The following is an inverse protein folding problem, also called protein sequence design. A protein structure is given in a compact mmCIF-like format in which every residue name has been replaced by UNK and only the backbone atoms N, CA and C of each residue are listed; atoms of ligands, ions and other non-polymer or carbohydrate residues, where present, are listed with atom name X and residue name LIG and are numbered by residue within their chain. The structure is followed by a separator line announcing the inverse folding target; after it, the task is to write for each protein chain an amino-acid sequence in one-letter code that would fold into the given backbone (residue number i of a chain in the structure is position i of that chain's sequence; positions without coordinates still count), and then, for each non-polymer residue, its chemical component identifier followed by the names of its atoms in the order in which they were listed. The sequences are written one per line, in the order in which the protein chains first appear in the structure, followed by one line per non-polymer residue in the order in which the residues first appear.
data_IF_090588998868
#
_entry.id   IF_090588998868
#
_cell.length_a   1.000
_cell.length_b   1.000
_cell.length_c   1.000
_cell.angle_alpha   90.00
_cell.angle_beta   90.00
_cell.angle_gamma   90.00
#
_symmetry.space_group_name_H-M   'P 1'
#
loop_
_entity.id
_entity.type
_entity.pdbx_description
1 polymer ?
#
# COMPACT_ATOMS: atom_id res chain seq x y z
N UNK A 1 21.10 -8.13 14.53
CA UNK A 1 19.62 -7.69 13.97
C UNK A 1 18.78 -8.54 13.95
N UNK A 2 17.80 -8.21 15.26
CA UNK A 2 16.52 -9.22 14.66
C UNK A 2 15.80 -8.91 13.52
N UNK A 3 15.13 -9.73 12.76
CA UNK A 3 14.19 -9.72 11.51
C UNK A 3 13.16 -9.79 12.18
N UNK A 4 12.27 -9.64 12.97
CA UNK A 4 11.01 -9.82 13.55
C UNK A 4 10.03 -9.51 12.15
N UNK A 5 10.07 -11.26 11.69
CA UNK A 5 9.01 -11.45 10.39
C UNK A 5 7.79 -11.62 11.17
N UNK A 6 7.08 -10.85 10.35
CA UNK A 6 5.10 -10.07 11.12
C UNK A 6 4.88 -11.22 9.91
N UNK A 7 4.38 -12.98 9.83
CA UNK A 7 3.67 -13.37 9.02
C UNK A 7 2.52 -12.59 9.88
N UNK A 8 1.75 -11.95 8.89
CA UNK A 8 0.43 -11.28 9.49
C UNK A 8 -0.79 -12.33 8.72
N UNK A 9 -0.91 -12.97 9.78
CA UNK A 9 -1.70 -14.12 10.08
C UNK A 9 -3.11 -13.74 9.91
N UNK A 10 -3.58 -12.25 9.61
CA UNK A 10 -4.96 -12.23 9.76
C UNK A 10 -5.42 -10.66 8.06
N UNK A 11 -4.63 -11.56 7.90
CA UNK A 11 -4.67 -10.53 5.95
C UNK A 11 -5.56 -11.96 5.65
N UNK A 12 -6.74 -11.36 4.49
CA UNK A 12 -7.01 -12.51 3.90
C UNK A 12 -5.69 -12.58 2.38
N UNK A 13 -5.78 -13.92 2.93
CA UNK A 13 -4.79 -14.90 1.64
C UNK A 13 -5.83 -15.13 0.39
N UNK A 14 -5.09 -14.96 -0.78
CA UNK A 14 -6.16 -15.42 -2.05
C UNK A 14 -7.25 -15.00 -1.76
N UNK A 15 -7.73 -13.60 -1.73
CA UNK A 15 -8.75 -12.86 -0.76
C UNK A 15 -9.17 -12.55 -2.33
N UNK A 16 -10.70 -13.31 -2.97
CA UNK A 16 -11.45 -12.60 -3.68
C UNK A 16 -12.55 -11.63 -2.91
N UNK A 17 -12.07 -10.03 -3.29
CA UNK A 17 -13.28 -9.17 -2.58
C UNK A 17 -14.40 -9.04 -4.02
N UNK A 18 -14.96 -7.82 -3.77
CA UNK A 18 -15.94 -7.01 -4.99
C UNK A 18 -15.10 -7.09 -6.35
N UNK A 19 -14.47 -5.44 -5.82
CA UNK A 19 -13.99 -4.74 -7.31
C UNK A 19 -12.39 -5.53 -7.15
N UNK A 20 -11.82 -5.85 -5.96
CA UNK A 20 -10.33 -6.81 -5.96
C UNK A 20 -9.94 -8.29 -6.10
N UNK A 21 -9.27 -8.46 -6.26
CA UNK A 21 -8.68 -9.79 -5.70
C UNK A 21 -7.22 -9.74 -5.58
N UNK A 22 -6.85 -10.49 -3.91
CA UNK A 22 -5.62 -10.35 -3.80
C UNK A 22 -5.09 -11.23 -3.89
N UNK A 23 -4.04 -11.55 -4.46
CA UNK A 23 -2.90 -12.92 -4.54
C UNK A 23 -1.64 -12.98 -3.63
N UNK A 24 -1.44 -14.10 -3.04
CA UNK A 24 -0.44 -14.08 -2.35
C UNK A 24 -0.45 -13.93 -1.05
N UNK A 25 0.65 -14.25 -0.09
CA UNK A 25 0.75 -13.36 1.31
C UNK A 25 1.53 -12.23 1.31
N UNK A 26 0.93 -11.42 2.36
CA UNK A 26 1.69 -10.36 2.71
C UNK A 26 2.94 -10.69 3.89
N UNK A 27 3.85 -10.78 3.51
CA UNK A 27 5.28 -10.97 4.41
C UNK A 27 5.88 -9.65 4.35
N UNK A 28 6.17 -9.31 5.41
CA UNK A 28 7.22 -8.19 5.86
C UNK A 28 7.93 -7.81 6.98
N UNK A 29 8.90 -7.62 6.70
CA UNK A 29 10.41 -6.96 7.55
C UNK A 29 10.04 -5.57 7.56
N UNK A 30 10.31 -5.47 9.38
CA UNK A 30 10.41 -4.46 9.66
C UNK A 30 12.60 -3.52 9.90
N UNK A 31 12.61 -2.78 8.84
CA UNK A 31 14.30 -2.69 8.62
C UNK A 31 14.75 -1.08 9.44
N UNK A 32 15.49 -1.10 10.27
CA UNK A 32 15.81 0.28 10.53
C UNK A 32 16.80 0.88 9.57
N UNK A 33 16.37 2.01 8.81
CA UNK A 33 17.12 2.87 8.09
C UNK A 33 17.69 4.52 8.63
N UNK A 34 19.50 3.82 8.74
CA UNK A 34 19.75 4.90 9.51
C UNK A 34 19.82 6.36 8.62
N UNK A 35 20.01 6.62 7.59
CA UNK A 35 19.79 7.91 6.57
C UNK A 35 18.54 8.56 6.99
N UNK A 36 17.41 7.52 7.45
CA UNK A 36 16.27 8.34 7.62
C UNK A 36 15.50 8.58 8.86
N UNK A 37 16.70 7.60 9.77
CA UNK A 37 16.63 7.52 11.40
C UNK A 37 14.81 6.83 11.40
N UNK A 38 14.94 6.31 10.94
CA UNK A 38 13.24 5.13 10.88
C UNK A 38 13.04 3.93 10.18
N UNK A 39 12.42 3.43 11.13
CA UNK A 39 11.76 1.90 10.60
C UNK A 39 10.99 1.72 9.09
N UNK A 40 11.35 1.34 8.33
CA UNK A 40 10.74 0.98 6.97
C UNK A 40 9.86 -0.13 7.12
N UNK A 41 9.18 -0.16 5.97
CA UNK A 41 8.58 -1.86 5.96
C UNK A 41 8.30 -1.86 4.79
N UNK A 42 9.21 -3.38 4.50
CA UNK A 42 9.98 -4.20 3.44
C UNK A 42 9.18 -5.02 3.46
N UNK A 43 8.69 -5.47 1.90
CA UNK A 43 7.93 -6.22 1.66
C UNK A 43 8.73 -7.42 1.26
N UNK A 44 8.48 -8.54 2.10
CA UNK A 44 9.50 -9.97 1.52
C UNK A 44 8.79 -11.09 0.78
N UNK A 45 7.68 -11.03 0.22
CA UNK A 45 6.72 -11.45 -0.67
C UNK A 45 6.59 -11.34 -1.94
N UNK A 46 6.48 -11.62 -2.92
CA UNK A 46 5.68 -11.48 -4.31
C UNK A 46 3.76 -11.36 -3.53
N UNK A 47 3.25 -10.06 -4.11
CA UNK A 47 1.92 -9.91 -4.13
C UNK A 47 1.30 -9.00 -4.92
N UNK A 48 -0.18 -9.91 -5.79
CA UNK A 48 -0.75 -9.17 -6.98
C UNK A 48 -2.10 -8.84 -6.45
N UNK A 49 -2.77 -7.72 -7.15
CA UNK A 49 -3.67 -6.74 -6.88
C UNK A 49 -4.75 -6.80 -8.44
N UNK A 50 -5.69 -7.49 -8.41
CA UNK A 50 -6.17 -7.59 -9.30
C UNK A 50 -7.67 -6.43 -9.26
N UNK A 51 -7.57 -5.89 -10.10
CA UNK A 51 -8.80 -4.48 -10.11
C UNK A 51 -9.30 -4.39 -11.15
N UNK A 52 -10.65 -5.11 -10.79
CA UNK A 52 -11.53 -5.38 -12.01
C UNK A 52 -12.34 -4.14 -12.62
N UNK A 53 -12.10 -2.90 -12.19
CA UNK A 53 -12.85 -1.82 -12.65
C UNK A 53 -11.62 -1.19 -13.36
N UNK A 54 -10.88 -1.32 -13.34
CA UNK A 54 -9.29 -0.99 -13.99
C UNK A 54 -9.10 -1.85 -15.24
N UNK A 55 -9.47 -2.77 -15.23
CA UNK A 55 -9.24 -4.37 -16.01
C UNK A 55 -7.28 -4.55 -15.77
N UNK A 56 -6.92 -4.36 -14.85
CA UNK A 56 -5.24 -4.90 -14.79
C UNK A 56 -5.20 -5.14 -13.84
N UNK A 57 -3.91 -5.83 -14.10
CA UNK A 57 -3.35 -6.28 -12.16
C UNK A 57 -2.19 -5.75 -11.65
N UNK A 58 -1.81 -5.40 -10.37
CA UNK A 58 -0.61 -4.80 -9.65
C UNK A 58 -0.07 -6.02 -9.10
N UNK A 59 1.09 -6.40 -9.63
CA UNK A 59 2.08 -6.85 -9.21
C UNK A 59 3.52 -6.53 -8.25
N UNK A 60 3.82 -6.59 -7.10
CA UNK A 60 4.77 -6.12 -6.11
C UNK A 60 5.73 -7.28 -6.52
N UNK A 61 6.44 -6.85 -6.06
CA UNK A 61 8.25 -7.95 -5.97
C UNK A 61 8.77 -7.84 -5.11
N UNK A 62 9.43 -8.29 -4.20
CA UNK A 62 10.21 -8.60 -3.13
C UNK A 62 11.05 -7.50 -2.88
N UNK A 63 11.29 -6.79 -1.99
CA UNK A 63 12.35 -5.32 -1.79
C UNK A 63 11.56 -4.15 -2.00
N UNK A 64 10.34 -4.22 -2.58
CA UNK A 64 9.49 -2.95 -2.37
C UNK A 64 9.56 -2.10 -1.08
N UNK A 65 9.56 -1.05 -0.51
CA UNK A 65 9.61 -0.46 0.53
C UNK A 65 8.75 0.42 0.60
N UNK A 66 7.37 0.30 1.90
CA UNK A 66 6.45 1.29 1.96
C UNK A 66 6.77 2.14 3.10
N UNK A 67 6.61 3.26 3.22
CA UNK A 67 6.67 4.05 4.45
C UNK A 67 5.83 4.08 5.31
N UNK A 68 4.53 3.30 5.02
CA UNK A 68 3.42 3.26 6.14
C UNK A 68 2.46 4.13 5.74
N UNK A 69 2.54 4.51 4.97
CA UNK A 69 1.94 5.47 4.57
C UNK A 69 2.21 7.15 4.99
N UNK A 70 2.33 7.85 3.94
CA UNK A 70 2.21 9.42 4.25
C UNK A 70 1.19 9.95 5.04
N UNK A 71 0.39 9.41 5.76
CA UNK A 71 -0.16 9.48 6.91
C UNK A 71 0.25 10.05 8.02
N UNK A 72 -0.10 11.33 8.60
CA UNK A 72 0.53 12.21 9.48
C UNK A 72 0.65 11.27 11.03
N UNK A 73 1.49 11.39 11.07
CA UNK A 73 1.80 10.46 12.63
C UNK A 73 0.41 10.50 13.92
N UNK A 74 -0.55 12.34 14.01
CA UNK A 74 -1.22 12.39 14.68
C UNK A 74 -2.39 11.38 14.51
N UNK A 75 -2.90 11.06 13.10
CA UNK A 75 -3.78 9.56 12.26
C UNK A 75 -3.52 8.12 12.81
N UNK A 76 -1.97 8.17 13.29
CA UNK A 76 -1.55 7.26 13.59
C UNK A 76 -2.74 6.16 14.62
N UNK A 77 -3.14 7.16 15.47
CA UNK A 77 -4.57 6.68 16.73
C UNK A 77 -5.81 5.71 15.99
N UNK A 78 -5.93 6.22 14.83
CA UNK A 78 -6.94 5.65 14.34
C UNK A 78 -6.49 4.30 13.43
N UNK A 79 -5.05 4.35 13.26
CA UNK A 79 -4.17 3.27 12.94
C UNK A 79 -3.68 2.56 14.03
N UNK A 80 -3.49 2.66 14.85
CA UNK A 80 -3.02 2.57 16.02
C UNK A 80 -3.42 0.77 16.45
N UNK A 81 -3.97 -0.20 16.10
CA UNK A 81 -3.54 -1.39 16.59
C UNK A 81 -2.58 -2.46 15.69
N UNK A 82 -1.94 -2.86 16.23
CA UNK A 82 -0.91 -3.73 15.56
C UNK A 82 -1.31 -4.40 14.70
N UNK A 83 -2.75 -4.90 14.98
CA UNK A 83 -3.68 -6.45 13.92
C UNK A 83 -4.18 -5.21 12.88
N UNK A 84 -4.35 -4.11 12.63
CA UNK A 84 -5.37 -3.77 11.67
C UNK A 84 -4.63 -3.81 10.24
N UNK A 85 -4.08 -5.21 9.66
CA UNK A 85 -3.45 -5.55 8.62
C UNK A 85 -4.27 -5.38 7.48
N UNK A 86 -5.67 -5.32 7.33
CA UNK A 86 -6.15 -4.28 6.64
C UNK A 86 -5.75 -3.03 5.93
N UNK A 87 -5.37 -2.30 7.00
CA UNK A 87 -4.70 -0.90 6.82
C UNK A 87 -3.86 -0.94 6.05
N UNK A 88 -2.31 -1.96 6.62
CA UNK A 88 -1.42 -2.02 6.09
C UNK A 88 -1.33 -2.30 4.53
N UNK A 89 -1.85 -3.68 4.20
CA UNK A 89 -2.01 -3.98 2.66
C UNK A 89 -2.84 -2.95 1.74
N UNK A 90 -3.75 -2.44 2.21
CA UNK A 90 -4.33 -1.19 1.91
C UNK A 90 -3.27 -0.14 1.72
N UNK A 91 -2.15 0.37 2.41
CA UNK A 91 -0.99 1.25 2.00
C UNK A 91 -0.10 0.76 1.01
N UNK A 92 -0.17 -0.75 1.76
CA UNK A 92 0.82 -1.26 0.11
C UNK A 92 0.61 -0.91 -0.92
N UNK A 93 -0.78 -1.30 -1.61
CA UNK A 93 -0.98 -1.04 -2.81
C UNK A 93 -1.48 1.15 -2.81
N UNK A 94 -2.39 1.81 -1.90
CA UNK A 94 -1.71 2.86 -2.43
C UNK A 94 -0.06 3.66 -2.32
N UNK A 95 0.38 3.16 -1.34
CA UNK A 95 2.26 3.72 -2.17
C UNK A 95 2.99 3.33 -3.28
N UNK A 96 2.83 1.74 -3.12
CA UNK A 96 2.65 1.53 -4.51
C UNK A 96 2.44 2.15 -5.79
N UNK A 97 1.01 2.26 -5.86
CA UNK A 97 0.69 3.11 -7.58
C UNK A 97 0.95 4.36 -7.19
N UNK A 98 1.52 5.18 -6.03
CA UNK A 98 1.74 6.66 -6.03
C UNK A 98 3.31 6.49 -6.31
N UNK A 99 4.16 6.08 -5.75
CA UNK A 99 5.40 6.25 -5.86
C UNK A 99 5.55 5.39 -7.32
N UNK A 100 5.08 4.58 -7.93
CA UNK A 100 4.96 4.42 -9.46
C UNK A 100 4.46 4.98 -10.26
N UNK A 101 3.85 5.69 -9.72
CA UNK A 101 2.66 6.96 -10.77
C UNK A 101 1.85 5.74 -12.26
N UNK A 102 1.89 4.95 -11.50
CA UNK A 102 1.25 3.78 -12.51
C UNK A 102 -0.42 4.46 -12.79
N UNK A 103 -1.02 5.26 -11.81
CA UNK A 103 -2.57 5.98 -11.68
C UNK A 103 -1.99 7.41 -11.54
N UNK A 104 -3.08 8.52 -11.54
CA UNK A 104 -3.39 9.52 -11.03
C UNK A 104 -3.24 9.92 -9.80
N UNK A 105 -2.87 11.05 -8.97
CA UNK A 105 -3.18 10.73 -7.57
C UNK A 105 -4.39 10.32 -6.82
N UNK A 106 -5.78 11.22 -7.33
CA UNK A 106 -6.53 11.12 -6.97
C UNK A 106 -7.39 9.61 -7.30
N UNK A 107 -6.95 8.94 -8.74
CA UNK A 107 -6.73 7.17 -8.64
C UNK A 107 -6.32 6.67 -7.67
N UNK A 108 -4.87 6.33 -7.43
CA UNK A 108 -4.72 6.06 -6.39
C UNK A 108 -5.37 6.32 -4.68
N UNK A 109 -5.78 7.50 -4.10
CA UNK A 109 -6.48 8.00 -2.99
C UNK A 109 -7.79 7.18 -3.38
N UNK A 110 -8.22 6.80 -4.60
CA UNK A 110 -9.92 6.48 -4.81
C UNK A 110 -9.91 4.92 -4.33
N UNK A 111 -8.84 4.06 -5.16
CA UNK A 111 -8.33 2.79 -5.15
C UNK A 111 -8.01 2.27 -3.82
N UNK A 112 -7.55 3.59 -2.96
CA UNK A 112 -6.96 3.29 -1.59
C UNK A 112 -8.29 2.52 -0.59
N UNK A 113 -9.12 3.95 -0.98
CA UNK A 113 -10.82 4.11 -0.27
C UNK A 113 -11.18 2.78 -0.24
N UNK A 114 -11.39 2.41 -1.50
CA UNK A 114 -12.54 0.98 -2.03
C UNK A 114 -11.94 0.06 -1.55
N UNK A 115 -11.04 -0.29 -1.84
CA UNK A 115 -9.83 -1.08 -0.57
C UNK A 115 -10.21 -1.44 0.34
N UNK A 116 -9.92 -0.41 1.32
CA UNK A 116 -10.62 -0.21 2.84
C UNK A 116 -11.92 -1.05 3.18
N UNK A 117 -12.78 -0.03 2.28
CA UNK A 117 -13.80 -0.69 2.24
C UNK A 117 -14.28 -1.89 2.20
N UNK A 118 -13.46 -2.68 1.20
CA UNK A 118 -14.21 -4.25 0.73
C UNK A 118 -13.07 -5.20 1.74
N UNK A 119 -12.31 -4.64 2.35
CA UNK A 119 -11.65 -5.04 3.95
C UNK A 119 -12.09 -4.81 5.11
N UNK A 120 -13.48 -4.18 4.87
CA UNK A 120 -14.30 -4.36 6.32
C UNK A 120 -13.66 -2.52 7.12
N UNK A 121 -13.03 -1.94 6.90
CA UNK A 121 -12.64 -0.86 7.41
C UNK A 121 -14.11 0.14 7.75
N UNK A 122 -14.73 0.28 8.84
CA UNK A 122 -15.66 1.37 9.23
C UNK A 122 -15.77 2.79 8.32
N UNK A 123 -16.80 3.00 7.85
CA UNK A 123 -16.82 4.44 7.12
C UNK A 123 -16.18 5.10 7.63
N UNK A 124 -15.85 5.84 9.07
CA UNK A 124 -15.70 6.70 9.61
C UNK A 124 -13.70 6.75 9.60
N UNK A 125 -13.77 6.25 9.74
CA UNK A 125 -11.91 5.83 9.69
C UNK A 125 -11.23 5.54 8.52
N UNK A 126 -12.00 4.90 7.87
CA UNK A 126 -11.71 5.00 6.12
C UNK A 126 -11.64 6.27 5.83
N UNK A 127 -12.59 6.99 5.99
CA UNK A 127 -13.18 8.35 5.36
C UNK A 127 -12.03 9.41 6.21
N UNK A 128 -11.52 9.55 7.31
CA UNK A 128 -10.29 10.32 8.17
C UNK A 128 -8.91 9.91 7.43
N UNK A 129 -8.67 8.65 6.91
CA UNK A 129 -7.54 8.06 6.69
C UNK A 129 -7.22 9.01 5.08
N UNK A 130 -8.41 8.81 4.34
CA UNK A 130 -8.41 9.06 2.97
C UNK A 130 -8.47 10.68 2.88
N UNK A 131 -9.33 11.14 3.72
CA UNK A 131 -9.22 12.88 4.11
C UNK A 131 -7.26 13.39 4.63
N UNK A 132 -6.59 12.73 5.02
CA UNK A 132 -5.36 12.77 5.53
C UNK A 132 -4.33 12.86 4.65
N UNK A 133 -4.37 11.84 3.55
CA UNK A 133 -3.50 11.16 2.34
C UNK A 133 -4.21 12.30 1.48
N UNK A 134 -4.96 12.72 1.35
CA UNK A 134 -5.42 13.89 0.37
C UNK A 134 -4.72 15.26 0.41
N UNK A 135 -4.57 15.53 1.84
CA UNK A 135 -4.22 16.61 2.54
C UNK A 135 -2.73 16.65 2.40
N UNK A 136 -1.84 15.26 2.79
CA UNK A 136 -0.67 15.13 3.39
C UNK A 136 0.24 15.10 1.32
N UNK A 137 -0.74 14.44 0.45
CA UNK A 137 0.22 13.71 -0.42
C UNK A 137 -0.27 14.79 -1.49
N UNK A 138 -0.60 15.66 -1.54
CA UNK A 138 -0.07 17.06 -2.40
C UNK A 138 1.49 17.61 -2.31
N UNK A 139 2.17 17.87 -1.25
CA UNK A 139 3.72 17.86 -0.83
C UNK A 139 4.38 16.46 -1.77
N UNK A 140 4.35 15.83 -1.39
CA UNK A 140 4.67 14.36 -1.53
C UNK A 140 4.97 14.29 -3.02
N UNK A 141 3.97 14.49 -3.80
CA UNK A 141 3.30 14.15 -4.92
C UNK A 141 4.17 14.85 -6.28
N UNK A 142 4.13 16.16 -5.85
CA UNK A 142 4.99 17.53 -6.21
C UNK A 142 6.55 17.25 -6.14
N UNK A 143 6.93 16.36 -5.22
CA UNK A 143 8.64 16.32 -5.01
C UNK A 143 9.21 15.15 -6.02
N UNK A 144 8.02 14.04 -6.31
CA UNK A 144 8.58 12.75 -7.40
C UNK A 144 9.76 13.08 -8.37
N UNK A 145 10.75 12.72 -8.10
CA UNK A 145 11.81 12.31 -8.72
C UNK A 145 11.69 11.42 -9.70
N UNK A 146 11.98 11.78 -11.03
CA UNK A 146 11.29 10.52 -12.36
C UNK A 146 12.33 9.03 -12.11
N UNK A 147 13.42 9.27 -11.16
CA UNK A 147 14.52 8.44 -11.31
C UNK A 147 14.14 7.30 -10.37
N UNK A 148 13.69 8.08 -9.09
CA UNK A 148 12.98 7.09 -8.06
C UNK A 148 11.35 6.80 -8.08
N UNK A 149 10.93 6.89 -9.42
CA UNK A 149 9.52 6.23 -10.07
C UNK A 149 9.77 5.42 -10.75
N UNK A 150 10.89 5.59 -11.41
CA UNK A 150 11.36 4.40 -12.77
C UNK A 150 12.24 3.42 -11.83
N UNK A 151 12.60 3.89 -10.66
CA UNK A 151 13.26 2.42 -9.55
C UNK A 151 12.15 1.89 -9.06
N UNK A 152 10.76 2.62 -8.65
CA UNK A 152 9.67 1.65 -7.77
C UNK A 152 8.68 0.66 -9.23
N UNK A 153 8.93 1.58 -10.99
CA UNK A 153 8.69 0.47 -11.54
C UNK A 153 9.28 -0.58 -11.74
N UNK A 154 10.74 -0.78 -11.56
CA UNK A 154 11.15 -2.32 -11.75
C UNK A 154 10.64 -3.33 -9.85
N UNK A 155 9.71 -2.81 -9.11
CA UNK A 155 10.06 -3.57 -8.39
C UNK A 155 7.66 -3.61 -8.00
N UNK A 156 6.81 -2.60 -9.03
CA UNK A 156 6.13 -2.50 -9.31
C UNK A 156 5.26 -2.84 -10.87
N UNK A 157 4.62 -3.41 -11.35
CA UNK A 157 4.21 -3.23 -12.27
C UNK A 157 2.66 -3.56 -12.60
N UNK A 158 2.56 -2.85 -13.74
CA UNK A 158 0.80 -3.03 -14.07
C UNK A 158 0.92 -3.73 -15.61
N UNK A 159 -0.22 -4.55 -15.30
CA UNK A 159 0.20 -5.75 -16.49
C UNK A 159 -1.99 -5.78 -16.85
N UNK A 160 -1.80 -5.52 -17.90
CA UNK A 160 -3.19 -5.63 -18.53
C UNK A 160 -4.07 -7.23 -17.96
N UNK A 161 -5.26 -7.16 -17.32
CA UNK A 161 -6.43 -8.13 -17.03
C UNK A 161 -5.84 -9.29 -18.47
N UNK A 162 -5.78 -10.43 -18.71
CA UNK A 162 -5.43 -11.66 -19.34
C UNK A 162 -7.41 -11.35 -19.78
N UNK A 163 -7.71 -11.22 -21.10
CA UNK A 163 -9.00 -11.48 -21.96
C UNK A 163 -10.03 -12.63 -21.33
#
# INVERSE_FOLDING_TARGET
MSLKLLRCKAVPHDAKLKDFEIIGSLQVAFVWNEKTCRNEIVLLSEMRFILYKYNCEIVFFPGFRCDGGSVPKAFWSAVSDPYSTRFLLAFFLHDGLYAAELFTRSECDWIFLELMRELGVSWRKRNEVWAAVRMGGWWVWLGHMKTIVNENRKLIMKVPCRP
#
